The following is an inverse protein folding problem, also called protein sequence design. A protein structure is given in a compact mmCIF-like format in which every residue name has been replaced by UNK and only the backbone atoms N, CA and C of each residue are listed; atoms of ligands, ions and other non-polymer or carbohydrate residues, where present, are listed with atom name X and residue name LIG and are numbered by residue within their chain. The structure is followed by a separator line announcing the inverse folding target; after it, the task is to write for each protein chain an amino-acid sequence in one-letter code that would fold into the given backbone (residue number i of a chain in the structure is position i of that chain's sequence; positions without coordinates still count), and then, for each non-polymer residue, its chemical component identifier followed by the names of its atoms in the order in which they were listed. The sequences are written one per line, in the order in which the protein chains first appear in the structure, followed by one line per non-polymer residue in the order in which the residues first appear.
data_IF_124443955157
#
_entry.id   IF_124443955157
#
_cell.length_a   1.000
_cell.length_b   1.000
_cell.length_c   1.000
_cell.angle_alpha   90.00
_cell.angle_beta   90.00
_cell.angle_gamma   90.00
#
_symmetry.space_group_name_H-M   'P 1'
#
loop_
_entity.id
_entity.type
_entity.pdbx_description
1 polymer ?
#
# COMPACT_ATOMS: atom_id res chain seq x y z
N UNK A 1 0.82 -16.93 9.60
CA UNK A 1 0.50 -15.79 9.59
C UNK A 1 -0.45 -15.60 8.60
N UNK A 2 -1.74 -14.73 9.21
CA UNK A 2 -2.86 -14.35 8.18
C UNK A 2 -2.05 -13.60 7.42
N UNK A 3 -3.11 -13.28 5.90
CA UNK A 3 -2.61 -12.58 4.51
C UNK A 3 -2.44 -10.94 5.53
N UNK A 4 -3.47 -10.30 6.07
CA UNK A 4 -3.34 -9.10 6.38
C UNK A 4 -1.70 -8.83 6.96
N UNK A 5 -1.42 -9.29 7.71
CA UNK A 5 -0.15 -9.28 8.93
C UNK A 5 0.95 -9.75 7.82
N UNK A 6 0.74 -10.77 7.47
CA UNK A 6 2.06 -10.76 6.33
C UNK A 6 2.53 -9.44 5.58
N UNK A 7 0.84 -8.87 5.04
CA UNK A 7 1.65 -7.14 4.33
C UNK A 7 1.83 -6.15 5.52
N UNK A 8 1.34 -6.28 6.88
CA UNK A 8 1.50 -5.56 7.32
C UNK A 8 3.65 -5.88 7.59
N UNK A 9 3.61 -6.49 7.69
CA UNK A 9 5.25 -6.88 7.99
C UNK A 9 5.94 -6.77 6.84
N UNK A 10 5.65 -6.85 5.44
CA UNK A 10 6.41 -6.31 4.28
C UNK A 10 6.36 -4.96 4.38
N UNK A 11 5.46 -4.23 4.59
CA UNK A 11 5.56 -2.29 4.72
C UNK A 11 6.34 -2.38 5.73
N UNK A 12 6.67 -2.79 7.14
CA UNK A 12 7.18 -2.52 7.83
C UNK A 12 8.67 -3.13 7.91
N UNK A 13 9.11 -3.80 6.81
CA UNK A 13 10.09 -4.50 6.71
C UNK A 13 10.59 -3.32 5.59
N UNK A 14 9.72 -2.84 4.73
CA UNK A 14 9.64 -1.55 3.76
C UNK A 14 10.51 -0.93 4.43
N UNK A 15 9.93 -0.29 5.37
CA UNK A 15 10.31 1.58 5.93
C UNK A 15 11.64 1.20 7.07
N UNK A 16 12.10 0.02 7.70
CA UNK A 16 12.90 -0.28 8.18
C UNK A 16 14.24 -0.02 7.02
N UNK A 17 14.27 -0.60 5.25
CA UNK A 17 14.66 -0.31 4.18
C UNK A 17 15.26 1.20 4.50
N UNK A 18 13.99 2.02 4.30
CA UNK A 18 13.98 3.24 4.34
C UNK A 18 14.97 4.04 5.26
N UNK A 19 15.20 3.56 6.36
CA UNK A 19 15.25 4.04 7.72
C UNK A 19 16.83 5.04 7.70
N UNK A 20 17.86 4.72 6.82
CA UNK A 20 18.69 5.76 6.53
C UNK A 20 18.45 7.22 5.58
N UNK A 21 17.14 6.77 4.87
CA UNK A 21 16.60 8.08 4.29
C UNK A 21 15.25 8.62 4.57
N UNK A 22 15.11 8.56 6.24
CA UNK A 22 14.09 8.98 7.20
C UNK A 22 14.01 10.89 7.06
N UNK A 23 15.35 11.05 7.14
CA UNK A 23 15.13 12.57 7.60
C UNK A 23 15.39 13.00 6.03
N UNK A 24 15.90 12.62 4.89
CA UNK A 24 15.57 13.22 3.52
C UNK A 24 13.95 13.33 3.13
N UNK A 25 13.20 12.19 3.37
CA UNK A 25 11.55 12.15 3.18
C UNK A 25 11.43 12.80 3.74
N UNK A 26 11.58 13.16 5.20
CA UNK A 26 10.86 14.21 5.95
C UNK A 26 10.91 15.33 5.64
N UNK A 27 12.82 16.08 4.87
CA UNK A 27 12.87 17.01 4.48
C UNK A 27 11.65 17.46 2.82
N UNK A 28 11.58 16.08 2.42
CA UNK A 28 11.18 16.58 0.95
C UNK A 28 9.70 17.02 1.35
N UNK A 29 9.30 16.32 2.13
CA UNK A 29 7.67 16.43 2.81
C UNK A 29 7.47 17.84 2.83
N UNK A 30 7.95 18.10 3.85
CA UNK A 30 7.77 19.60 4.72
C UNK A 30 7.93 20.28 3.53
N UNK A 31 8.76 20.68 2.02
CA UNK A 31 8.85 21.34 1.07
C UNK A 31 7.75 21.21 -0.10
N UNK A 32 6.73 19.97 0.22
CA UNK A 32 5.33 19.60 -0.59
C UNK A 32 6.04 18.66 -1.51
N UNK A 33 7.62 18.52 -1.71
CA UNK A 33 7.63 17.46 -2.60
C UNK A 33 7.28 15.85 -2.22
N UNK A 34 6.24 15.66 -2.44
CA UNK A 34 5.62 14.52 -2.25
C UNK A 34 6.46 13.05 -3.11
N UNK A 35 7.09 12.00 -2.22
CA UNK A 35 7.58 10.74 -2.73
C UNK A 35 6.07 10.29 -4.17
N UNK A 36 5.35 10.17 -4.40
CA UNK A 36 4.37 9.69 -4.76
C UNK A 36 3.19 10.99 -5.41
N UNK A 37 4.01 11.03 -6.37
CA UNK A 37 2.88 11.76 -7.66
C UNK A 37 3.19 10.96 -8.88
N UNK A 38 2.66 11.82 -10.27
CA UNK A 38 2.54 11.28 -11.34
C UNK A 38 3.78 10.50 -11.55
N UNK A 39 3.75 9.74 -12.63
CA UNK A 39 4.73 9.06 -13.51
C UNK A 39 5.62 8.53 -12.51
N UNK A 40 7.31 8.43 -12.60
CA UNK A 40 7.84 7.21 -11.41
C UNK A 40 7.95 7.56 -10.33
N UNK A 41 7.50 8.47 -9.37
CA UNK A 41 6.90 8.15 -7.91
C UNK A 41 5.71 7.22 -8.11
N UNK A 42 4.61 7.26 -9.04
CA UNK A 42 3.87 6.82 -8.74
C UNK A 42 4.28 5.09 -9.40
N UNK A 43 4.94 4.86 -10.08
CA UNK A 43 5.73 3.15 -10.82
C UNK A 43 6.22 2.29 -9.13
N UNK A 44 7.05 3.76 -8.71
CA UNK A 44 7.69 3.24 -7.39
C UNK A 44 6.54 2.55 -6.58
N UNK A 45 6.08 3.46 -6.14
CA UNK A 45 4.68 3.25 -5.18
C UNK A 45 4.24 1.66 -5.71
N UNK A 46 3.98 1.80 -7.11
CA UNK A 46 3.24 0.38 -7.69
C UNK A 46 4.14 -0.72 -6.89
N UNK A 47 5.21 -0.40 -7.76
CA UNK A 47 6.51 -1.71 -7.18
C UNK A 47 6.80 -2.58 -6.09
N UNK A 48 6.80 -1.35 -4.75
CA UNK A 48 6.45 -1.86 -3.74
C UNK A 48 5.23 -2.61 -3.48
N UNK A 49 4.06 -2.43 -3.63
CA UNK A 49 3.38 -2.49 -3.32
C UNK A 49 3.25 -4.18 -3.72
N UNK A 50 3.56 -4.55 -5.29
CA UNK A 50 3.77 -5.65 -5.91
C UNK A 50 4.84 -6.55 -5.24
N UNK A 51 6.51 -5.94 -4.71
CA UNK A 51 6.70 -6.81 -3.92
C UNK A 51 6.22 -7.42 -2.58
N UNK A 52 5.37 -6.59 -1.82
CA UNK A 52 4.92 -6.73 -0.63
C UNK A 52 3.71 -7.87 -0.79
N UNK A 53 3.25 -7.85 -1.57
CA UNK A 53 1.99 -8.44 -2.03
C UNK A 53 2.55 -10.35 -2.81
N UNK A 54 3.54 -9.80 -3.36
CA UNK A 54 4.49 -11.36 -3.87
C UNK A 54 5.01 -12.17 -2.85
N UNK A 55 5.40 -11.34 -1.75
CA UNK A 55 6.08 -11.97 -0.35
C UNK A 55 5.19 -12.16 0.34
N UNK A 56 3.97 -11.84 0.37
CA UNK A 56 2.63 -12.28 1.37
C UNK A 56 2.38 -13.87 0.49
N UNK A 57 3.05 -14.14 -0.65
CA UNK A 57 2.17 -15.23 -0.91
C UNK A 57 0.92 -15.18 -1.91
N UNK A 58 0.75 -14.23 -2.40
CA UNK A 58 -0.47 -13.79 -2.95
C UNK A 58 -0.33 -14.19 -4.64
N UNK A 59 -0.99 -15.30 -5.07
CA UNK A 59 -1.28 -15.61 -6.16
C UNK A 59 -2.14 -15.56 -7.01
N UNK A 60 -3.05 -14.57 -6.86
CA UNK A 60 -4.32 -14.13 -7.24
C UNK A 60 -3.77 -12.94 -8.76
N UNK A 61 -4.74 -13.66 -9.47
CA UNK A 61 -4.48 -12.95 -10.91
C UNK A 61 -5.13 -12.24 -11.51
N UNK A 62 -5.50 -11.17 -12.37
CA UNK A 62 -6.31 -10.55 -13.19
C UNK A 62 -6.23 -8.88 -12.16
N UNK A 63 -8.38 -9.32 -11.74
CA UNK A 63 -8.37 -8.18 -11.40
C UNK A 63 -8.25 -7.86 -9.67
N UNK A 64 -8.31 -9.21 -8.77
CA UNK A 64 -7.57 -9.43 -7.39
C UNK A 64 -6.01 -8.88 -7.28
N UNK A 65 -5.52 -9.03 -8.51
CA UNK A 65 -3.86 -9.04 -8.03
C UNK A 65 -3.86 -7.83 -8.29
N UNK A 66 -4.67 -7.20 -9.02
CA UNK A 66 -4.38 -5.32 -9.68
C UNK A 66 -5.03 -4.81 -8.54
N UNK A 67 -6.56 -5.12 -7.83
CA UNK A 67 -7.09 -4.58 -7.36
C UNK A 67 -6.08 -4.28 -5.63
N UNK A 68 -5.42 -5.54 -5.57
CA UNK A 68 -4.88 -5.84 -4.02
C UNK A 68 -3.86 -4.80 -4.09
N UNK A 69 -2.81 -4.43 -5.18
CA UNK A 69 -1.60 -4.49 -5.60
C UNK A 69 -1.90 -2.10 -5.45
N UNK A 70 -3.53 -2.04 -6.17
CA UNK A 70 -3.33 -0.87 -6.09
C UNK A 70 -4.39 0.22 -4.66
N UNK A 71 -5.01 -0.65 -4.02
CA UNK A 71 -5.00 -0.60 -3.03
C UNK A 71 -3.80 -0.34 -1.96
N UNK A 72 -2.98 -1.27 -1.82
CA UNK A 72 -2.09 -1.07 -1.10
C UNK A 72 -0.93 0.58 -1.44
N UNK A 73 -0.53 0.24 -2.97
CA UNK A 73 -0.36 1.71 -3.46
C UNK A 73 -0.72 3.38 -3.07
N UNK A 74 -2.43 3.06 -2.54
CA UNK A 74 -2.93 4.27 -2.38
C UNK A 74 -2.72 4.46 -1.19
N UNK A 75 -2.26 3.51 -0.08
CA UNK A 75 -2.42 3.64 1.04
C UNK A 75 -0.91 3.84 2.01
N UNK A 76 0.17 3.18 0.66
CA UNK A 76 1.63 3.53 1.35
C UNK A 76 2.28 5.24 1.56
N UNK A 77 1.54 6.11 0.67
CA UNK A 77 1.76 7.58 1.29
C UNK A 77 1.59 7.44 2.26
N UNK A 78 0.33 7.86 3.00
CA UNK A 78 -0.07 7.97 3.95
C UNK A 78 0.81 7.14 5.35
N UNK A 79 1.32 6.00 4.86
CA UNK A 79 2.30 5.36 5.92
C UNK A 79 3.55 6.13 5.58
N UNK A 80 3.88 6.31 4.60
CA UNK A 80 5.47 6.86 4.71
C UNK A 80 5.61 7.96 5.37
N UNK A 81 4.43 9.13 5.28
CA UNK A 81 4.43 10.21 5.84
C UNK A 81 4.09 10.18 7.51
N UNK A 82 3.60 9.52 8.02
CA UNK A 82 3.40 9.13 9.24
C UNK A 82 5.07 8.75 9.77
N UNK A 83 4.94 7.83 9.12
CA UNK A 83 6.53 7.22 9.53
C UNK A 83 7.60 8.18 9.67
N UNK A 84 7.79 9.43 8.49
CA UNK A 84 8.81 9.99 8.79
C UNK A 84 8.77 10.86 9.68
N UNK A 85 7.96 11.47 10.24
CA UNK A 85 7.56 11.55 11.99
C UNK A 85 8.44 11.65 12.70
N UNK A 86 8.48 10.24 12.91
CA UNK A 86 9.58 9.31 13.94
C UNK A 86 8.26 8.86 15.00
N UNK A 87 7.52 8.28 14.65
CA UNK A 87 6.08 7.85 15.47
C UNK A 87 6.78 6.99 16.68
N UNK A 88 5.81 6.22 18.04
CA UNK A 88 6.60 5.58 18.55
C UNK A 88 5.85 4.29 17.86
N UNK A 89 6.59 2.85 17.96
CA UNK A 89 6.44 1.76 17.24
C UNK A 89 4.70 1.50 17.98
N UNK A 90 4.07 1.65 18.93
CA UNK A 90 3.29 1.03 19.02
C UNK A 90 2.13 1.74 18.00
N UNK A 91 2.15 3.59 17.62
CA UNK A 91 1.18 4.40 17.03
C UNK A 91 1.62 3.81 15.48
N UNK A 92 3.21 3.27 15.08
CA UNK A 92 3.38 3.22 13.31
C UNK A 92 2.18 1.68 13.56
N UNK A 93 2.60 1.16 13.90
CA UNK A 93 1.92 -0.41 14.29
C UNK A 93 0.43 -0.30 13.98
N UNK A 94 -0.11 0.95 14.74
CA UNK A 94 -2.02 0.96 14.54
C UNK A 94 -2.17 1.75 13.37
N UNK A 95 -1.08 2.58 13.22
CA UNK A 95 -1.49 3.02 12.03
C UNK A 95 -1.78 2.46 10.86
N UNK A 96 -0.80 1.43 10.32
CA UNK A 96 -0.58 0.62 9.70
C UNK A 96 -1.49 -0.31 8.75
N UNK A 97 -2.43 -0.71 10.44
CA UNK A 97 -2.99 -1.59 10.67
C UNK A 97 -4.63 -1.38 10.25
N UNK A 98 -5.04 0.35 10.40
CA UNK A 98 -6.11 0.81 10.16
C UNK A 98 -5.99 1.15 8.93
N UNK A 99 -4.93 1.56 8.29
CA UNK A 99 -4.55 2.21 6.70
C UNK A 99 -4.76 0.42 5.92
N UNK A 100 -4.49 -0.34 6.17
CA UNK A 100 -4.49 -1.58 5.41
C UNK A 100 -6.11 -2.31 5.86
N UNK A 101 -7.04 -1.97 6.91
CA UNK A 101 -8.33 -2.30 6.94
C UNK A 101 -8.80 -1.55 6.15
N UNK A 102 -8.46 -0.28 6.31
CA UNK A 102 -9.30 0.35 5.49
C UNK A 102 -9.73 0.70 3.57
N UNK A 103 -8.25 -0.22 2.78
CA UNK A 103 -8.00 -0.38 1.97
C UNK A 103 -8.78 -1.38 1.52
N UNK A 104 -8.71 -2.73 2.61
CA UNK A 104 -10.03 -4.31 2.41
C UNK A 104 -10.48 -3.51 2.29
N UNK A 105 -11.39 -3.15 3.28
CA UNK A 105 -12.88 -2.41 2.78
C UNK A 105 -13.87 -1.62 1.91
N UNK A 106 -12.75 -0.66 1.28
CA UNK A 106 -12.60 -0.12 -0.26
C UNK A 106 -12.76 -1.32 -1.30
N UNK A 107 -11.44 -2.28 -1.61
CA UNK A 107 -11.35 -3.14 -2.15
C UNK A 107 -12.82 -3.99 -2.36
N UNK A 108 -13.17 -4.52 -0.79
CA UNK A 108 -14.56 -5.42 -0.91
C UNK A 108 -15.60 -4.30 -1.34
N UNK A 109 -16.24 -3.18 -1.40
CA UNK A 109 -16.77 -2.58 -1.73
C UNK A 109 -17.11 -2.33 -3.14
N UNK A 110 -15.56 -2.11 -3.57
CA UNK A 110 -15.15 -1.58 -5.08
C UNK A 110 -15.58 -2.93 -5.68
N UNK A 111 -15.13 -4.14 -5.41
CA UNK A 111 -15.76 -5.27 -5.59
C UNK A 111 -17.22 -5.86 -6.06
N UNK A 112 -17.72 -5.54 -4.94
CA UNK A 112 -19.36 -5.88 -5.12
C UNK A 112 -19.96 -4.84 -6.41
N UNK A 113 -19.28 -3.65 -6.43
CA UNK A 113 -19.70 -2.61 -7.69
C UNK A 113 -19.41 -3.20 -8.61
N UNK A 114 -18.03 -3.75 -9.17
CA UNK A 114 -16.82 -3.81 -10.15
C UNK A 114 -17.34 -5.08 -10.68
N UNK A 115 -17.10 -6.07 -9.81
CA UNK A 115 -17.20 -7.45 -10.58
C UNK A 115 -18.92 -7.93 -11.01
N UNK A 116 -19.89 -7.28 -11.38
CA UNK A 116 -20.93 -7.50 -11.42
C UNK A 116 -20.80 -6.69 -12.70
N UNK A 117 -20.29 -5.71 -13.04
CA UNK A 117 -19.80 -5.03 -14.35
C UNK A 117 -18.69 -5.77 -15.39
N UNK A 118 -18.06 -6.22 -14.71
CA UNK A 118 -17.21 -6.95 -15.37
C UNK A 118 -17.41 -8.44 -16.11
N UNK A 119 -18.19 -9.29 -15.16
CA UNK A 119 -18.75 -10.07 -15.10
C UNK A 119 -19.55 -10.27 -17.04
N UNK A 120 -20.54 -8.89 -16.64
CA UNK A 120 -21.28 -8.95 -17.79
C UNK A 120 -20.29 -8.59 -18.86
N UNK A 121 -19.32 -7.80 -18.87
CA UNK A 121 -18.43 -7.23 -20.21
C UNK A 121 -17.54 -8.40 -20.05
N UNK A 122 -17.25 -9.65 -19.37
CA UNK A 122 -16.07 -10.42 -19.95
C UNK A 122 -16.79 -11.69 -20.50
N UNK A 123 -17.60 -11.43 -20.82
CA UNK A 123 -18.15 -13.23 -21.29
C UNK A 123 -18.83 -13.37 -22.18
N UNK A 124 -17.36 -12.77 -23.17
CA UNK A 124 -17.95 -12.74 -24.86
C UNK A 124 -16.47 -14.38 -24.78
#
# INVERSE_FOLDING_TARGET
LRVPDKVKRGVLAWLAALEPNREAVRRAASRGFLPWGAGPALQRTWKVADMIWTAAGDQSEDYNRFSKRGLLAAVLPAIVLHWADNPAPEDLDGFIARRLANASGLGQRAGRIVKPVLARFGKR
#
